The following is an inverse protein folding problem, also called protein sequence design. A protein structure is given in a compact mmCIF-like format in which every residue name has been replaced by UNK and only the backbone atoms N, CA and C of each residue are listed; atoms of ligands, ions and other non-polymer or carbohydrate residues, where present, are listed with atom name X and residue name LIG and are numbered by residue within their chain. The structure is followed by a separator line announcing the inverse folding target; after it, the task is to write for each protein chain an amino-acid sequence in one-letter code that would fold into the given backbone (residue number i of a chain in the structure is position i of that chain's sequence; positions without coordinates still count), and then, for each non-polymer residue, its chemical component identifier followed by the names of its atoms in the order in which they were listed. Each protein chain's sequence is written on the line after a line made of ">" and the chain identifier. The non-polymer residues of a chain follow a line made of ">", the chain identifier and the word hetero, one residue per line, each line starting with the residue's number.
data_IF_036025250792
#
_entry.id   IF_036025250792
#
_cell.length_a   1.000
_cell.length_b   1.000
_cell.length_c   1.000
_cell.angle_alpha   90.00
_cell.angle_beta   90.00
_cell.angle_gamma   90.00
#
_symmetry.space_group_name_H-M   'P 1'
#
loop_
_entity.id
_entity.type
_entity.pdbx_description
1 polymer ?
#
# COMPACT_ATOMS: atom_id res chain seq x y z
N UNK A 1 -40.49 3.19 2.98
CA UNK A 1 -39.69 1.79 2.52
C UNK A 1 -38.46 1.73 1.46
N UNK A 2 -38.93 3.40 0.77
CA UNK A 2 -38.14 3.60 -0.59
C UNK A 2 -36.93 4.18 0.01
N UNK A 3 -36.72 5.18 0.68
CA UNK A 3 -36.18 6.23 1.34
C UNK A 3 -34.36 5.33 2.14
N UNK A 4 -34.59 4.47 2.62
CA UNK A 4 -33.77 3.96 3.50
C UNK A 4 -33.24 3.04 2.54
N UNK A 5 -33.20 2.59 1.58
CA UNK A 5 -32.93 1.44 0.57
C UNK A 5 -31.79 2.38 -0.13
N UNK A 6 -32.51 3.74 -1.01
CA UNK A 6 -31.39 4.35 -1.70
C UNK A 6 -30.68 5.07 -0.66
N UNK A 7 -30.91 5.41 0.26
CA UNK A 7 -29.37 5.88 1.26
C UNK A 7 -28.56 5.11 1.58
N UNK A 8 -28.77 3.66 1.72
CA UNK A 8 -28.03 2.28 1.86
C UNK A 8 -27.20 2.32 0.62
N UNK A 9 -27.86 2.21 -0.45
CA UNK A 9 -27.39 1.78 -1.30
C UNK A 9 -25.90 3.11 -1.72
N UNK A 10 -26.38 4.13 -1.68
CA UNK A 10 -25.68 5.51 -1.82
C UNK A 10 -24.64 5.47 -1.18
N UNK A 11 -24.58 4.87 0.22
CA UNK A 11 -23.69 4.84 1.21
C UNK A 11 -22.57 3.74 0.92
N UNK A 12 -22.98 2.89 0.52
CA UNK A 12 -22.23 1.64 -0.46
C UNK A 12 -20.91 2.07 -1.24
N UNK A 13 -22.20 2.37 -2.41
CA UNK A 13 -21.14 2.96 -3.73
C UNK A 13 -20.23 4.26 -3.30
N UNK A 14 -20.17 4.77 -2.49
CA UNK A 14 -19.18 6.24 -1.69
C UNK A 14 -18.41 5.75 -1.27
N UNK A 15 -18.25 4.29 -0.63
CA UNK A 15 -17.09 3.38 0.29
C UNK A 15 -16.60 2.30 -0.86
N UNK A 16 -17.17 1.83 -1.75
CA UNK A 16 -16.36 1.12 -3.03
C UNK A 16 -15.36 2.20 -3.79
N UNK A 17 -15.96 3.15 -4.19
CA UNK A 17 -15.37 4.95 -4.81
C UNK A 17 -13.86 5.16 -3.57
N UNK A 18 -13.98 4.88 -2.37
CA UNK A 18 -12.87 5.25 -1.78
C UNK A 18 -11.88 4.24 -1.48
N UNK A 19 -12.49 2.98 -1.54
CA UNK A 19 -11.60 2.03 -1.85
C UNK A 19 -10.62 1.77 -2.84
N UNK A 20 -11.51 1.89 -4.24
CA UNK A 20 -11.24 2.08 -5.54
C UNK A 20 -10.10 2.82 -5.56
N UNK A 21 -10.51 4.58 -5.47
CA UNK A 21 -9.10 5.72 -5.31
C UNK A 21 -8.14 5.37 -4.33
N UNK A 22 -8.64 4.17 -3.12
CA UNK A 22 -7.19 4.63 -2.31
C UNK A 22 -6.22 3.84 -3.24
N UNK A 23 -6.89 2.27 -3.38
CA UNK A 23 -5.91 1.44 -4.51
C UNK A 23 -4.98 1.76 -5.80
N UNK A 24 -5.74 2.58 -6.50
CA UNK A 24 -5.41 3.96 -7.49
C UNK A 24 -3.66 4.95 -7.06
N UNK A 25 -4.13 4.58 -5.91
CA UNK A 25 -3.42 6.33 -5.34
C UNK A 25 -1.88 5.18 -4.68
N UNK A 26 -2.33 3.93 -4.13
CA UNK A 26 -1.32 3.17 -3.12
C UNK A 26 -0.76 2.61 -4.72
N UNK A 27 -1.38 2.32 -5.71
CA UNK A 27 -0.66 1.69 -7.18
C UNK A 27 0.36 2.57 -7.73
N UNK A 28 -0.11 4.05 -8.01
CA UNK A 28 0.70 5.08 -8.60
C UNK A 28 2.03 5.18 -7.83
N UNK A 29 1.75 5.33 -6.07
CA UNK A 29 2.80 5.38 -5.22
C UNK A 29 3.84 4.44 -5.32
N UNK A 30 3.23 3.19 -5.82
CA UNK A 30 4.59 2.05 -5.69
C UNK A 30 5.00 2.16 -7.31
N UNK A 31 4.30 1.83 -7.78
CA UNK A 31 4.95 2.41 -9.27
C UNK A 31 5.89 3.25 -9.38
N UNK A 32 5.40 4.58 -9.02
CA UNK A 32 6.71 5.48 -9.23
C UNK A 32 7.69 5.43 -8.05
N UNK A 33 7.69 5.29 -6.51
CA UNK A 33 8.65 5.06 -5.73
C UNK A 33 9.92 4.24 -5.52
N UNK A 34 9.25 3.03 -6.24
CA UNK A 34 10.15 1.99 -6.45
C UNK A 34 11.11 2.46 -7.37
N UNK A 35 11.20 2.38 -8.81
CA UNK A 35 11.78 2.74 -10.25
C UNK A 35 12.25 4.05 -9.32
N UNK A 36 12.24 5.06 -8.87
CA UNK A 36 12.70 6.22 -8.49
C UNK A 36 14.03 6.33 -7.64
N UNK A 37 13.41 5.88 -6.46
CA UNK A 37 15.18 5.78 -5.09
C UNK A 37 16.17 4.61 -6.04
N UNK A 38 15.86 3.55 -6.86
CA UNK A 38 16.57 2.97 -7.76
C UNK A 38 17.19 3.30 -8.35
N UNK A 39 16.98 4.25 -9.53
CA UNK A 39 17.45 5.48 -10.27
C UNK A 39 18.47 6.28 -9.20
N UNK A 40 17.58 7.02 -8.19
CA UNK A 40 18.65 7.71 -7.20
C UNK A 40 20.21 6.85 -6.96
N UNK A 41 19.63 5.52 -6.28
CA UNK A 41 20.77 4.57 -6.03
C UNK A 41 22.08 4.52 -7.42
N UNK A 42 21.30 4.24 -8.23
CA UNK A 42 21.94 4.17 -9.74
C UNK A 42 23.14 5.33 -9.82
N UNK A 43 22.37 6.53 -9.58
CA UNK A 43 22.98 8.15 -9.74
C UNK A 43 24.33 8.23 -8.87
N UNK A 44 24.31 7.71 -7.49
CA UNK A 44 25.21 7.48 -6.34
C UNK A 44 26.22 6.35 -6.91
N UNK A 45 26.07 5.75 -7.94
CA UNK A 45 27.02 4.82 -8.54
C UNK A 45 27.41 3.31 -7.68
N UNK A 46 25.73 3.06 -6.79
CA UNK A 46 25.59 1.74 -6.44
C UNK A 46 25.70 0.93 -7.44
N UNK A 47 26.13 -0.23 -7.41
CA UNK A 47 25.87 -1.62 -8.46
C UNK A 47 24.58 -1.81 -8.35
N UNK A 48 24.13 -2.65 -9.02
CA UNK A 48 22.82 -3.28 -9.71
C UNK A 48 22.71 -4.58 -8.56
N UNK A 49 23.33 -5.18 -8.02
CA UNK A 49 23.21 -5.95 -7.12
C UNK A 49 23.01 -5.34 -5.97
N UNK A 50 23.67 -4.12 -5.36
CA UNK A 50 23.19 -3.17 -4.15
C UNK A 50 22.23 -2.81 -4.35
N UNK A 51 21.80 -2.50 -5.11
CA UNK A 51 20.37 -1.90 -5.85
C UNK A 51 19.18 -2.70 -5.39
N UNK A 52 19.53 -3.82 -6.17
CA UNK A 52 18.87 -5.08 -5.86
C UNK A 52 18.19 -5.62 -4.62
N UNK A 53 19.74 -5.57 -3.84
CA UNK A 53 19.39 -5.63 -2.21
C UNK A 53 18.44 -4.75 -1.66
N UNK A 54 18.70 -3.68 -1.98
CA UNK A 54 18.01 -2.61 -1.27
C UNK A 54 16.75 -2.61 -1.59
N UNK A 55 16.04 -3.33 -2.86
CA UNK A 55 14.56 -3.38 -3.40
C UNK A 55 14.23 -4.00 -2.23
N UNK A 56 14.64 -5.45 -2.22
CA UNK A 56 14.46 -6.99 -1.60
C UNK A 56 13.71 -6.50 -0.03
N UNK A 57 14.13 -5.66 0.81
CA UNK A 57 13.86 -4.70 1.95
C UNK A 57 12.74 -4.62 2.38
N UNK A 58 11.56 -4.18 1.57
CA UNK A 58 10.64 -4.00 1.35
C UNK A 58 9.62 -5.32 1.73
N UNK A 59 9.59 -5.88 0.18
CA UNK A 59 8.90 -7.86 0.52
C UNK A 59 9.43 -8.32 1.47
N UNK A 60 10.64 -8.16 1.31
CA UNK A 60 10.91 -9.12 3.08
C UNK A 60 10.37 -8.96 4.40
N UNK A 61 10.03 -7.70 4.39
CA UNK A 61 9.12 -7.58 5.53
C UNK A 61 7.93 -7.20 5.39
N UNK A 62 7.30 -7.31 4.57
CA UNK A 62 5.98 -7.96 4.04
C UNK A 62 5.62 -9.26 4.68
N UNK A 63 6.62 -10.26 4.03
CA UNK A 63 6.69 -11.64 4.11
C UNK A 63 6.96 -12.01 5.44
N UNK A 64 7.46 -11.66 6.66
CA UNK A 64 7.76 -11.58 7.83
C UNK A 64 6.90 -10.94 8.79
N UNK A 65 6.00 -10.27 8.21
CA UNK A 65 4.92 -9.28 9.23
C UNK A 65 3.20 -9.64 8.78
N UNK A 66 3.94 -10.50 7.83
CA UNK A 66 1.95 -10.72 7.26
C UNK A 66 0.99 -11.01 8.25
N UNK A 67 1.44 -12.23 8.66
CA UNK A 67 0.92 -12.66 9.96
C UNK A 67 1.25 -12.09 11.20
N UNK A 68 1.75 -11.26 11.67
CA UNK A 68 1.41 -10.16 12.84
C UNK A 68 0.36 -9.52 12.56
N UNK A 69 0.13 -9.12 11.23
CA UNK A 69 -0.56 -7.47 11.04
C UNK A 69 -2.27 -7.89 11.13
N UNK A 70 -2.78 -9.22 11.42
CA UNK A 70 -3.77 -9.32 11.52
C UNK A 70 -4.35 -9.28 12.98
N UNK A 71 -3.39 -9.86 13.88
CA UNK A 71 -3.20 -9.23 15.63
C UNK A 71 -3.22 -7.95 15.64
N UNK A 72 -2.54 -7.12 14.90
CA UNK A 72 -2.47 -5.85 15.20
C UNK A 72 -3.96 -4.79 14.59
N UNK A 73 -4.48 -5.07 13.33
CA UNK A 73 -5.84 -4.63 13.36
C UNK A 73 -7.09 -5.42 14.02
N UNK A 74 -6.55 -6.53 14.87
CA UNK A 74 -7.32 -7.07 15.64
C UNK A 74 -7.93 -5.69 16.64
N UNK A 75 -6.57 -5.94 17.39
CA UNK A 75 -6.39 -5.01 18.50
C UNK A 75 -6.66 -3.38 18.20
N UNK A 76 -6.17 -2.99 17.62
CA UNK A 76 -6.40 -1.38 17.43
C UNK A 76 -7.61 -0.92 16.32
N UNK A 77 -7.86 -1.76 15.91
CA UNK A 77 -9.20 -1.46 14.85
C UNK A 77 -8.92 -1.08 13.28
N UNK A 78 -9.37 -1.68 12.17
CA UNK A 78 -9.25 -1.42 10.99
C UNK A 78 -8.87 0.06 10.33
N UNK A 79 -9.75 1.03 10.69
CA UNK A 79 -9.58 2.23 10.15
C UNK A 79 -8.44 2.99 10.91
N UNK A 80 -8.31 2.45 12.07
CA UNK A 80 -6.94 3.18 13.01
C UNK A 80 -5.44 2.67 11.88
N UNK A 81 -5.64 1.30 11.98
CA UNK A 81 -4.28 0.96 11.09
C UNK A 81 -4.40 1.07 9.75
N UNK A 82 -5.33 1.49 9.15
CA UNK A 82 -4.81 2.09 7.65
C UNK A 82 -3.80 3.69 7.85
N UNK A 83 -4.64 4.33 8.71
CA UNK A 83 -4.65 5.71 9.27
C UNK A 83 -2.83 5.47 9.44
N UNK A 84 -2.62 4.57 10.72
CA UNK A 84 -1.48 4.82 11.24
C UNK A 84 -0.21 4.37 10.17
N UNK A 85 -0.57 3.03 9.84
CA UNK A 85 0.54 2.75 8.50
C UNK A 85 0.72 4.07 7.60
N UNK A 86 -0.40 4.34 7.19
CA UNK A 86 0.06 5.34 5.68
C UNK A 86 0.53 6.75 6.09
N UNK A 87 0.27 7.27 8.00
CA UNK A 87 1.31 7.99 8.53
C UNK A 87 2.71 8.05 8.57
N UNK A 88 3.29 6.30 8.97
CA UNK A 88 4.15 6.01 9.35
C UNK A 88 5.14 6.18 8.14
N UNK A 89 4.59 5.54 7.06
CA UNK A 89 4.85 5.17 5.84
C UNK A 89 5.40 6.85 5.20
N UNK A 90 4.84 7.74 5.68
CA UNK A 90 4.78 9.08 5.16
C UNK A 90 5.71 9.48 5.44
N UNK A 91 6.19 9.57 6.92
CA UNK A 91 6.99 10.40 7.70
C UNK A 91 8.33 9.13 7.46
N UNK A 92 8.46 8.10 6.99
CA UNK A 92 9.60 7.37 6.56
C UNK A 92 10.12 7.62 5.00
N UNK A 93 9.28 7.87 4.57
CA UNK A 93 9.72 9.10 2.92
C UNK A 93 10.22 10.25 3.03
N UNK A 94 10.07 11.20 4.44
CA UNK A 94 10.79 12.21 4.53
C UNK A 94 11.98 11.93 4.93
N UNK A 95 12.59 10.91 5.61
CA UNK A 95 13.66 10.61 5.91
C UNK A 95 14.65 10.00 5.08
N UNK A 96 14.54 9.69 3.62
CA UNK A 96 15.46 9.32 2.43
C UNK A 96 16.02 10.67 2.03
N UNK A 97 15.60 11.46 1.90
CA UNK A 97 16.63 12.45 1.96
C UNK A 97 17.95 13.10 2.87
N UNK A 98 17.58 12.60 3.88
CA UNK A 98 18.46 12.83 5.34
C UNK A 98 19.52 11.75 5.60
N UNK A 99 19.09 10.59 5.07
CA UNK A 99 20.15 9.68 5.15
C UNK A 99 20.72 8.99 3.52
N UNK A 100 21.60 9.16 3.43
CA UNK A 100 22.67 9.01 2.18
C UNK A 100 23.07 7.36 2.11
N UNK A 101 23.30 6.90 3.38
CA UNK A 101 24.00 5.78 3.46
C UNK A 101 22.95 4.38 2.91
N UNK A 102 23.31 3.55 1.66
CA UNK A 102 22.46 2.52 1.42
C UNK A 102 22.00 1.62 2.35
N UNK A 103 22.85 1.13 3.36
CA UNK A 103 22.52 0.79 4.70
C UNK A 103 21.03 1.09 5.27
N UNK A 104 20.99 2.63 5.23
CA UNK A 104 19.98 3.03 5.93
C UNK A 104 18.83 3.27 5.18
N UNK A 105 19.11 2.94 3.54
CA UNK A 105 17.81 2.96 3.15
C UNK A 105 17.25 1.86 3.21
N UNK A 106 17.88 0.07 3.47
CA UNK A 106 17.78 -0.47 3.63
C UNK A 106 16.68 -0.94 4.57
N UNK A 107 17.13 -0.21 6.20
CA UNK A 107 15.85 -0.10 6.62
C UNK A 107 14.69 0.79 6.57
N UNK A 108 15.01 2.00 6.17
CA UNK A 108 13.66 2.68 6.02
C UNK A 108 12.52 1.88 4.97
N UNK A 109 13.48 0.86 3.64
CA UNK A 109 12.32 0.21 2.87
C UNK A 109 12.12 -0.69 3.68
N UNK A 110 12.73 -1.40 4.53
CA UNK A 110 12.47 -2.51 5.63
C UNK A 110 10.91 -2.09 6.40
N UNK A 111 11.14 -0.72 7.10
CA UNK A 111 9.62 -0.37 8.02
C UNK A 111 9.00 -0.11 7.02
N UNK A 112 8.98 0.42 5.79
CA UNK A 112 7.91 0.90 5.16
C UNK A 112 7.23 -0.45 4.39
N UNK A 113 8.16 -1.64 4.53
CA UNK A 113 7.05 -2.78 3.87
C UNK A 113 6.56 -3.45 5.28
N UNK A 114 7.15 -3.12 6.60
CA UNK A 114 6.15 -3.56 7.67
C UNK A 114 4.75 -2.75 7.62
N UNK A 115 5.08 -1.13 7.78
CA UNK A 115 3.67 -0.53 7.43
C UNK A 115 2.75 -0.84 6.17
N UNK A 116 3.22 -1.04 4.78
CA UNK A 116 2.82 -1.53 3.90
C UNK A 116 2.25 -3.11 4.17
N UNK A 117 2.46 -3.76 5.03
CA UNK A 117 1.54 -5.08 5.19
C UNK A 117 0.59 -5.02 6.20
N UNK A 118 0.68 -4.16 6.83
CA UNK A 118 -0.58 -3.55 7.86
C UNK A 118 -1.71 -2.74 6.98
N UNK A 119 -1.11 -1.74 6.26
CA UNK A 119 -2.18 -1.23 5.17
C UNK A 119 -2.89 -2.41 4.51
N UNK A 120 -2.02 -2.66 3.94
CA UNK A 120 -2.37 -4.14 2.75
C UNK A 120 -3.39 -5.09 3.44
N UNK A 121 -3.18 -5.65 4.55
CA UNK A 121 -4.20 -6.20 4.86
C UNK A 121 -5.42 -5.80 5.18
N UNK A 122 -5.10 -4.84 6.25
CA UNK A 122 -6.00 -3.63 6.57
C UNK A 122 -7.40 -3.53 5.41
N UNK A 123 -6.98 -3.00 4.09
CA UNK A 123 -7.71 -2.99 3.24
C UNK A 123 -8.47 -4.13 2.45
N UNK A 124 -7.56 -5.20 2.55
CA UNK A 124 -8.22 -6.44 1.99
C UNK A 124 -9.22 -6.98 2.96
N UNK A 125 -9.26 -6.54 3.99
CA UNK A 125 -10.13 -7.12 5.46
C UNK A 125 -11.09 -6.25 5.27
N UNK A 126 -11.11 -4.85 4.81
CA UNK A 126 -12.07 -3.60 4.34
C UNK A 126 -12.84 -3.81 3.67
N UNK A 127 -12.20 -4.38 2.07
CA UNK A 127 -12.70 -4.87 0.92
C UNK A 127 -13.87 -6.19 1.12
N UNK A 128 -13.12 -7.16 1.95
CA UNK A 128 -13.88 -8.02 2.07
C UNK A 128 -15.01 -8.11 2.66
N UNK A 129 -14.80 -7.30 4.08
CA UNK A 129 -15.96 -7.15 5.02
C UNK A 129 -17.51 -6.42 4.32
N UNK A 130 -17.53 -5.76 3.23
CA UNK A 130 -17.64 -5.38 2.52
C UNK A 130 -18.79 -5.94 0.89
N UNK A 131 -18.00 -6.63 0.81
CA UNK A 131 -18.20 -7.85 -0.61
C UNK A 131 -19.39 -9.04 0.12
N UNK A 132 -20.34 -9.12 -0.46
CA UNK A 132 -21.75 -9.79 -0.49
C UNK A 132 -20.80 -11.12 -1.09
N UNK A 133 -20.94 -12.72 -0.78
CA UNK A 133 -20.63 -13.41 -1.74
C UNK A 133 -21.27 -13.86 -3.17
N UNK A 134 -22.23 -13.04 -3.42
CA UNK A 134 -22.06 -12.74 -4.76
C UNK A 134 -21.75 -12.09 -5.72
N UNK A 135 -21.27 -11.16 -5.15
CA UNK A 135 -20.25 -9.75 -5.83
C UNK A 135 -18.40 -9.82 -5.05
N UNK A 136 -18.80 -10.98 -4.83
CA UNK A 136 -16.91 -10.79 -4.41
C UNK A 136 -16.07 -10.86 -4.42
N UNK A 137 -15.95 -12.07 -5.99
CA UNK A 137 -15.08 -11.85 -7.02
C UNK A 137 -15.04 -10.65 -8.08
N UNK A 138 -16.01 -10.24 -8.47
CA UNK A 138 -16.55 -8.94 -8.91
C UNK A 138 -15.63 -7.72 -8.68
N UNK A 139 -15.75 -7.45 -7.17
CA UNK A 139 -15.10 -6.35 -6.24
C UNK A 139 -13.55 -6.74 -5.91
N UNK A 140 -12.82 -7.96 -6.11
CA UNK A 140 -11.56 -8.22 -5.70
C UNK A 140 -10.69 -7.69 -7.25
N UNK A 141 -11.74 -8.29 -8.05
CA UNK A 141 -11.03 -8.29 -9.70
C UNK A 141 -10.98 -6.56 -9.82
N UNK A 142 -11.92 -5.72 -9.75
CA UNK A 142 -11.89 -4.75 -9.69
C UNK A 142 -10.79 -3.84 -9.35
N UNK A 143 -10.99 -3.79 -7.88
CA UNK A 143 -10.00 -3.37 -7.00
C UNK A 143 -7.92 -3.96 -7.38
N UNK A 144 -8.44 -5.16 -7.70
CA UNK A 144 -6.62 -5.78 -8.19
C UNK A 144 -6.21 -4.52 -9.52
N UNK A 145 -7.76 -4.84 -10.22
CA UNK A 145 -7.01 -4.03 -11.88
C UNK A 145 -7.08 -2.19 -11.54
N UNK A 146 -7.63 -1.82 -10.57
CA UNK A 146 -7.46 -0.18 -10.50
C UNK A 146 -6.06 -0.38 -9.66
N UNK A 147 -5.50 -1.11 -9.01
CA UNK A 147 -4.49 -1.00 -8.26
C UNK A 147 -3.16 -1.31 -9.30
N UNK A 148 -3.15 -2.02 -10.13
CA UNK A 148 -2.15 -2.44 -11.79
C UNK A 148 -2.09 -1.20 -12.32
N UNK A 149 -3.35 -0.89 -13.05
CA UNK A 149 -3.38 0.56 -13.62
C UNK A 149 -3.00 1.66 -12.64
N UNK A 150 -2.84 1.86 -11.87
CA UNK A 150 -2.06 2.87 -10.62
C UNK A 150 -0.98 2.89 -11.26
N UNK A 151 -0.27 1.24 -10.60
CA UNK A 151 0.72 0.81 -10.47
C UNK A 151 1.74 0.95 -12.44
N UNK A 152 0.89 1.07 -13.25
CA UNK A 152 1.52 0.84 -14.31
C UNK A 152 1.56 2.41 -15.05
N UNK A 153 0.89 3.11 -14.72
CA UNK A 153 0.62 4.72 -14.69
C UNK A 153 2.27 5.60 -13.54
N UNK A 154 2.51 4.91 -12.95
CA UNK A 154 3.77 5.34 -12.01
C UNK A 154 4.85 5.92 -12.03
N UNK A 155 5.52 5.17 -13.28
CA UNK A 155 6.40 5.08 -13.68
C UNK A 155 6.96 6.26 -14.89
N UNK A 156 5.60 6.60 -15.22
CA UNK A 156 5.36 7.73 -15.66
C UNK A 156 5.21 9.34 -15.38
N UNK A 157 5.50 9.26 -14.45
CA UNK A 157 5.44 10.32 -13.23
C UNK A 157 6.87 10.82 -13.22
N UNK A 158 8.02 9.78 -13.52
CA UNK A 158 9.38 10.15 -13.13
C UNK A 158 9.91 10.75 -14.55
#
# INVERSE_FOLDING_TARGET
>A
MSTSIQSFLGNQYKTYLVLFLCALIIGIKLGTLIPLLSLILESRGYSNTQIGLNVVAQPLAVILFVRITPLIIHKIGLARSIVIAQIFTILLYFTFPIFESLTAWFFIRFLIGFAGALAWNAFDTWMLSMADDSNRGKIVTIYNTVFVIGFAIGPMVI
#
